data_IF_708953948075
#
_entry.id   IF_708953948075
#
_cell.length_a   1.000
_cell.length_b   1.000
_cell.length_c   1.000
_cell.angle_alpha   90.00
_cell.angle_beta   90.00
_cell.angle_gamma   90.00
#
_symmetry.space_group_name_H-M   'P 1'
#
loop_
_entity.id
_entity.type
_entity.pdbx_description
1 polymer ?
#
# COMPACT_ATOMS: atom_id res chain seq x y z
N UNK A 1 -2.63 17.64 -22.19
CA UNK A 1 -2.30 17.15 -21.35
C UNK A 1 -3.27 17.39 -19.91
N UNK A 2 -2.61 18.50 -19.71
CA UNK A 2 -3.49 19.13 -18.33
C UNK A 2 -5.30 19.40 -18.38
N UNK A 3 -5.88 19.30 -19.71
CA UNK A 3 -7.30 19.60 -19.58
C UNK A 3 -7.52 17.91 -19.38
N UNK A 4 -6.93 16.77 -19.91
CA UNK A 4 -7.20 15.50 -20.35
C UNK A 4 -7.66 14.61 -18.41
N UNK A 5 -6.01 15.45 -17.36
CA UNK A 5 -6.02 15.01 -16.22
C UNK A 5 -7.52 15.56 -15.70
N UNK A 6 -8.06 16.81 -15.82
CA UNK A 6 -8.71 17.56 -15.30
C UNK A 6 -10.07 16.86 -15.24
N UNK A 7 -10.66 16.68 -16.70
CA UNK A 7 -11.63 15.77 -16.61
C UNK A 7 -11.77 14.53 -16.25
N UNK A 8 -10.49 13.68 -16.33
CA UNK A 8 -10.66 12.32 -15.63
C UNK A 8 -10.69 12.53 -14.38
N UNK A 9 -9.91 13.25 -13.45
CA UNK A 9 -10.32 14.13 -12.19
C UNK A 9 -11.68 13.84 -11.69
N UNK A 10 -12.37 15.00 -12.71
CA UNK A 10 -13.58 15.31 -12.51
C UNK A 10 -14.69 14.38 -12.27
N UNK A 11 -14.27 12.95 -13.78
CA UNK A 11 -14.90 12.12 -14.04
C UNK A 11 -14.89 10.74 -12.23
N UNK A 12 -14.13 11.04 -11.68
CA UNK A 12 -13.56 10.15 -10.80
C UNK A 12 -12.98 9.17 -10.98
N UNK A 13 -12.62 8.49 -12.51
CA UNK A 13 -11.94 7.63 -12.88
C UNK A 13 -11.07 7.00 -12.40
N UNK A 14 -11.32 5.90 -12.41
CA UNK A 14 -9.83 4.58 -11.69
C UNK A 14 -9.08 4.60 -12.30
N UNK A 15 -7.97 5.28 -11.60
CA UNK A 15 -6.18 4.74 -12.17
C UNK A 15 -5.69 6.32 -12.03
N UNK A 16 -6.44 7.21 -12.32
CA UNK A 16 -6.24 8.67 -12.48
C UNK A 16 -4.95 9.12 -11.94
N UNK A 17 -5.14 8.85 -10.42
CA UNK A 17 -3.83 9.36 -9.12
C UNK A 17 -2.82 8.43 -9.58
N UNK A 18 -2.65 6.93 -9.89
CA UNK A 18 -1.34 6.33 -10.87
C UNK A 18 -1.08 7.07 -11.94
N UNK A 19 -1.99 7.45 -12.80
CA UNK A 19 -1.27 8.48 -13.94
C UNK A 19 -0.62 9.64 -13.63
N UNK A 20 -1.05 10.76 -12.89
CA UNK A 20 -1.21 11.54 -12.50
C UNK A 20 0.51 10.80 -11.23
N UNK A 21 1.01 10.09 -10.60
CA UNK A 21 1.94 9.92 -9.71
C UNK A 21 3.01 9.33 -10.76
N UNK A 22 3.10 9.18 -12.11
CA UNK A 22 3.78 8.36 -12.74
C UNK A 22 4.05 9.37 -13.94
N UNK A 23 3.76 10.28 -14.56
CA UNK A 23 3.74 11.44 -15.09
C UNK A 23 4.69 13.09 -14.04
N UNK A 24 4.34 12.88 -12.82
CA UNK A 24 4.56 14.53 -12.09
C UNK A 24 5.43 13.43 -11.16
N UNK A 25 6.28 12.10 -11.09
CA UNK A 25 7.06 11.89 -10.00
C UNK A 25 7.81 12.18 -9.60
N UNK A 26 8.77 12.99 -10.35
CA UNK A 26 10.07 13.89 -9.72
C UNK A 26 9.35 15.07 -9.32
N UNK A 27 8.41 15.47 -9.36
CA UNK A 27 7.88 17.05 -8.87
C UNK A 27 6.99 16.87 -7.32
N UNK A 28 6.60 15.60 -7.84
CA UNK A 28 5.96 14.96 -6.27
C UNK A 28 6.77 14.23 -5.06
N UNK A 29 8.21 13.86 -5.93
CA UNK A 29 9.59 13.34 -4.94
C UNK A 29 10.40 14.70 -4.32
N UNK A 30 10.35 15.50 -4.94
CA UNK A 30 10.61 17.47 -4.42
C UNK A 30 10.16 18.16 -3.53
N UNK A 31 8.41 17.76 -3.61
CA UNK A 31 8.17 18.84 -2.73
C UNK A 31 6.84 18.22 -1.67
N UNK A 32 6.39 16.84 -2.45
CA UNK A 32 5.70 16.44 -1.59
C UNK A 32 4.04 16.09 -1.79
N UNK A 33 3.35 15.15 -1.11
CA UNK A 33 2.14 14.65 -2.00
C UNK A 33 1.15 16.62 -1.71
N UNK A 34 1.83 16.86 -0.21
CA UNK A 34 0.62 17.66 0.29
C UNK A 34 0.77 18.92 -0.25
N UNK A 35 1.97 19.67 -0.93
CA UNK A 35 2.22 20.56 -1.56
C UNK A 35 2.06 20.28 -3.06
N UNK A 36 2.19 19.45 -3.57
CA UNK A 36 1.78 19.06 -4.77
C UNK A 36 0.65 18.78 -5.34
N UNK A 37 -0.67 18.41 -4.05
CA UNK A 37 -1.83 18.44 -4.31
C UNK A 37 -2.16 19.88 -4.25
N UNK A 38 -1.73 20.85 -3.47
CA UNK A 38 -2.28 22.33 -3.86
C UNK A 38 -1.60 23.13 -5.12
N UNK A 39 -0.16 22.90 -5.82
CA UNK A 39 0.44 23.03 -6.93
C UNK A 39 -1.08 22.45 -8.19
N UNK A 40 -1.36 21.28 -7.98
CA UNK A 40 -2.14 20.32 -9.19
C UNK A 40 -3.77 20.87 -9.16
N UNK A 41 -3.70 21.90 -7.78
CA UNK A 41 -4.95 22.38 -7.72
C UNK A 41 -4.93 23.57 -9.02
N UNK A 42 -4.41 24.43 -8.64
CA UNK A 42 -3.81 25.58 -9.62
C UNK A 42 -3.98 25.91 -10.74
N UNK A 43 -2.50 24.60 -10.73
CA UNK A 43 -2.52 24.02 -12.48
C UNK A 43 -3.58 23.42 -13.27
N UNK A 44 -4.85 22.70 -12.50
CA UNK A 44 -5.43 22.43 -13.34
C UNK A 44 -6.68 23.17 -13.15
N UNK A 45 -6.84 24.17 -12.26
CA UNK A 45 -7.97 25.76 -11.82
C UNK A 45 -8.87 23.96 -11.67
N UNK A 46 -9.01 23.41 -10.69
CA UNK A 46 -9.76 22.19 -9.62
C UNK A 46 -9.89 22.49 -8.60
N UNK A 47 -10.77 22.32 -7.83
CA UNK A 47 -11.07 22.67 -6.32
C UNK A 47 -10.06 21.34 -5.68
N UNK A 48 -9.30 21.57 -4.94
CA UNK A 48 -8.74 21.09 -3.70
C UNK A 48 -8.98 19.89 -3.07
N UNK A 49 -10.13 20.23 -2.92
CA UNK A 49 -11.64 18.90 -2.10
C UNK A 49 -11.36 18.06 -3.32
N UNK A 50 -11.72 18.01 -4.92
CA UNK A 50 -11.47 17.41 -5.60
C UNK A 50 -9.99 16.14 -5.92
N UNK A 51 -9.30 16.52 -5.07
CA UNK A 51 -8.02 15.69 -5.46
C UNK A 51 -8.09 15.23 -3.92
N UNK A 52 -7.72 14.24 -3.95
CA UNK A 52 -8.39 13.11 -2.72
C UNK A 52 -6.23 12.64 -2.20
N UNK A 53 -6.09 13.13 -1.54
CA UNK A 53 -4.90 13.37 -1.00
C UNK A 53 -3.74 11.91 -0.28
N UNK A 54 -4.71 10.76 0.26
CA UNK A 54 -4.68 9.77 0.60
C UNK A 54 -4.41 8.65 -0.82
N UNK A 55 -4.96 8.93 -1.77
CA UNK A 55 -5.23 8.46 -2.97
C UNK A 55 -4.01 8.47 -3.89
N UNK A 56 -3.71 9.73 -3.71
CA UNK A 56 -2.42 10.30 -4.28
C UNK A 56 -1.20 9.71 -3.24
N UNK A 57 -0.84 9.86 -2.02
CA UNK A 57 0.17 9.41 -1.50
C UNK A 57 0.40 7.76 -2.08
N UNK A 58 -0.72 7.02 -1.84
CA UNK A 58 -0.91 5.80 -2.33
C UNK A 58 -0.35 5.35 -3.63
N UNK A 59 -0.67 5.97 -4.22
CA UNK A 59 -0.42 5.98 -5.75
C UNK A 59 1.44 6.32 -5.77
N UNK A 60 1.62 7.54 -5.19
CA UNK A 60 3.08 8.22 -5.56
C UNK A 60 3.70 6.81 -4.71
N UNK A 61 3.72 6.19 -3.90
CA UNK A 61 4.36 4.98 -2.95
C UNK A 61 4.90 4.21 -3.86
N UNK A 62 3.72 3.39 -4.70
CA UNK A 62 3.59 2.98 -6.12
C UNK A 62 4.74 2.76 -6.98
N UNK A 63 4.70 3.97 -6.85
CA UNK A 63 5.33 4.04 -8.23
C UNK A 63 6.66 4.16 -8.09
N UNK A 64 7.24 4.87 -6.60
CA UNK A 64 8.05 4.71 -5.92
C UNK A 64 9.22 3.35 -5.70
N UNK A 65 8.04 2.40 -5.74
CA UNK A 65 8.58 1.12 -5.63
C UNK A 65 9.02 0.24 -6.70
N UNK A 66 8.00 1.06 -7.94
CA UNK A 66 8.18 0.36 -9.27
C UNK A 66 9.39 0.94 -9.95
N UNK A 67 9.77 1.91 -9.93
CA UNK A 67 11.11 2.45 -10.28
C UNK A 67 12.87 2.20 -9.33
N UNK A 68 12.43 1.79 -8.35
CA UNK A 68 13.20 0.86 -7.73
C UNK A 68 13.57 -0.27 -8.11
N UNK A 69 12.74 -0.84 -8.75
CA UNK A 69 12.44 -2.01 -9.20
C UNK A 69 13.23 -2.58 -10.56
N UNK A 70 13.12 -1.25 -11.60
CA UNK A 70 13.47 -0.92 -12.95
C UNK A 70 14.95 -0.82 -13.05
N UNK A 71 15.84 -0.64 -11.54
CA UNK A 71 17.02 -0.36 -11.31
C UNK A 71 18.06 -1.55 -10.97
N UNK A 72 17.33 -2.91 -10.96
CA UNK A 72 17.56 -3.61 -10.02
C UNK A 72 18.11 -4.84 -11.36
N UNK A 73 18.46 -4.43 -12.60
CA UNK A 73 18.97 -6.64 -13.53
C UNK A 73 20.10 -6.65 -12.81
N UNK A 74 20.19 -7.19 -11.71
CA UNK A 74 20.48 -8.41 -11.26
C UNK A 74 20.53 -8.84 -9.66
N UNK A 75 20.12 -9.45 -9.75
CA UNK A 75 19.37 -10.58 -8.08
C UNK A 75 17.83 -10.01 -7.49
N UNK A 76 17.31 -10.92 -6.80
CA UNK A 76 16.19 -10.69 -6.40
C UNK A 76 14.69 -10.10 -7.18
N UNK A 77 14.71 -11.42 -7.72
CA UNK A 77 12.97 -11.53 -7.19
C UNK A 77 12.37 -11.35 -5.57
N UNK A 78 11.23 -10.73 -5.89
CA UNK A 78 10.24 -10.32 -4.46
C UNK A 78 9.62 -11.73 -4.13
N UNK A 79 10.09 -12.86 -4.35
CA UNK A 79 9.32 -13.54 -3.51
C UNK A 79 8.22 -13.20 -2.81
N UNK A 80 6.74 -13.26 -2.81
CA UNK A 80 5.96 -12.83 -2.48
C UNK A 80 5.90 -14.03 -1.19
N UNK A 81 6.72 -13.87 -0.29
CA UNK A 81 5.64 -14.16 0.90
C UNK A 81 4.72 -13.69 1.65
N UNK A 82 3.99 -14.57 1.37
CA UNK A 82 2.85 -14.88 2.20
C UNK A 82 3.00 -15.44 3.17
N UNK A 83 2.99 -14.35 4.25
CA UNK A 83 3.19 -14.84 5.94
C UNK A 83 1.58 -14.10 5.92
N UNK A 84 0.78 -15.16 5.94
CA UNK A 84 -0.20 -15.39 6.86
C UNK A 84 -0.39 -15.50 8.06
N UNK A 85 -0.19 -14.18 8.66
CA UNK A 85 -0.55 -14.18 10.34
C UNK A 85 -1.69 -15.04 10.51
N UNK A 86 -1.75 -16.15 10.85
CA UNK A 86 -2.19 -16.96 11.51
C UNK A 86 -2.79 -16.26 12.74
N UNK A 87 -3.88 -16.56 12.69
CA UNK A 87 -5.32 -15.25 13.94
C UNK A 87 -4.82 -16.29 15.31
N UNK A 88 -4.48 -15.42 15.96
CA UNK A 88 -4.44 -15.59 17.23
C UNK A 88 -6.05 -15.28 17.89
N UNK A 89 -7.01 -15.62 18.14
CA UNK A 89 -7.59 -15.20 19.43
C UNK A 89 -8.01 -16.00 20.33
N UNK A 90 -7.51 -15.14 21.63
CA UNK A 90 -6.92 -15.23 22.83
C UNK A 90 -8.57 -15.75 23.16
N UNK A 91 -8.54 -17.34 23.93
CA UNK A 91 -9.67 -17.53 24.64
C UNK A 91 -8.88 -18.13 26.24
N UNK A 92 -8.50 -17.68 26.74
CA UNK A 92 -8.34 -18.07 28.32
C UNK A 92 -9.86 -18.60 28.73
N UNK A 93 -10.63 -19.58 28.21
CA UNK A 93 -11.74 -19.94 28.77
C UNK A 93 -11.55 -21.48 29.69
N UNK A 94 -11.32 -21.65 30.90
CA UNK A 94 -11.36 -23.21 31.44
C UNK A 94 -12.10 -23.88 31.05
N UNK A 95 -12.12 -24.99 30.66
CA UNK A 95 -12.37 -26.37 30.55
C UNK A 95 -12.42 -27.33 31.50
N UNK A 96 -13.56 -27.52 32.21
CA UNK A 96 -13.59 -27.98 33.77
C UNK A 96 -13.38 -29.76 33.37
N UNK A 97 -13.68 -30.17 31.98
CA UNK A 97 -14.14 -31.45 31.84
C UNK A 97 -12.89 -32.22 31.12
N UNK A 98 -11.47 -31.84 30.92
CA UNK A 98 -10.17 -32.39 30.56
C UNK A 98 -9.78 -33.19 31.85
N UNK A 99 -9.66 -34.92 31.56
CA UNK A 99 -9.18 -35.25 31.91
C UNK A 99 -7.77 -35.56 31.30
N UNK A 100 -6.26 -35.48 32.30
CA UNK A 100 -4.97 -35.06 32.00
C UNK A 100 -4.66 -37.12 32.03
N UNK A 101 -5.01 -36.92 30.26
CA UNK A 101 -4.34 -38.83 29.91
C UNK A 101 -2.99 -38.68 30.40
N UNK A 102 -2.57 -39.24 31.52
CA UNK A 102 -1.67 -40.04 32.38
C UNK A 102 -1.14 -41.09 31.07
N UNK A 103 0.13 -41.15 30.72
CA UNK A 103 1.18 -42.08 30.12
C UNK A 103 2.34 -42.14 30.26
N UNK A 104 3.04 -42.23 31.37
CA UNK A 104 4.21 -42.56 31.92
C UNK A 104 4.77 -43.79 30.69
N UNK A 105 5.78 -44.00 30.32
CA UNK A 105 6.63 -45.17 30.91
C UNK A 105 8.16 -44.66 30.71
N UNK A 106 9.04 -44.45 31.25
CA UNK A 106 10.72 -45.23 31.07
C UNK A 106 10.71 -46.33 30.77
N UNK A 107 11.65 -46.58 29.92
CA UNK A 107 12.75 -48.03 29.94
C UNK A 107 13.08 -47.92 29.31
N UNK A 108 14.87 -47.83 30.24
CA UNK A 108 16.35 -47.94 29.39
C UNK A 108 16.36 -49.55 29.96
N UNK A 109 16.96 -49.78 28.62
CA UNK A 109 18.00 -50.93 28.02
C UNK A 109 18.82 -50.93 26.97
#
# INVERSE_FOLDING_TARGET
>A
MKEFLKQKLLENKSGIYSLIAHHYADQIDEMGCSLFRDWLSEELSVDKSTINLTSLYSASRREQKNNKRKGKTTGFQPVFENKQNSVNPGSNFSDPGALPSSVDNITEM
#
